data_IF_835286229109
#
_entry.id   IF_835286229109
#
_cell.length_a   1.000
_cell.length_b   1.000
_cell.length_c   1.000
_cell.angle_alpha   90.00
_cell.angle_beta   90.00
_cell.angle_gamma   90.00
#
_symmetry.space_group_name_H-M   'P 1'
#
loop_
_entity.id
_entity.type
_entity.pdbx_description
1 polymer ?
#
# COMPACT_ATOMS: atom_id res chain seq x y z
N UNK A 1 0.39 11.70 12.58
CA UNK A 1 -0.08 11.20 13.50
C UNK A 1 1.16 9.87 13.61
N UNK A 2 0.77 9.71 15.10
CA UNK A 2 1.67 8.29 15.40
C UNK A 2 1.55 7.47 14.78
N UNK A 3 0.38 6.75 14.17
CA UNK A 3 0.07 5.89 13.20
C UNK A 3 0.92 5.59 11.59
N UNK A 4 1.13 6.60 11.67
CA UNK A 4 2.33 7.61 10.20
C UNK A 4 3.24 7.25 10.54
N UNK A 5 3.52 7.53 11.30
CA UNK A 5 5.15 7.87 12.25
C UNK A 5 5.40 6.41 12.30
N UNK A 6 4.93 5.36 12.84
CA UNK A 6 5.12 3.75 12.81
C UNK A 6 5.65 2.88 11.19
N UNK A 7 4.86 3.86 10.59
CA UNK A 7 4.46 2.89 8.91
C UNK A 7 5.67 3.87 8.21
N UNK A 8 5.91 5.12 8.04
CA UNK A 8 6.42 5.63 7.15
C UNK A 8 8.11 5.37 6.94
N UNK A 9 8.88 4.54 7.05
CA UNK A 9 9.87 3.53 7.26
C UNK A 9 10.20 2.87 5.79
N UNK A 10 10.06 3.39 4.50
CA UNK A 10 10.62 1.92 3.16
C UNK A 10 11.68 1.58 3.62
N UNK A 11 12.35 0.56 3.21
CA UNK A 11 13.71 0.71 3.25
C UNK A 11 14.36 1.00 1.14
N UNK A 12 15.48 1.28 1.43
CA UNK A 12 15.78 2.20 0.06
C UNK A 12 15.57 0.94 -0.76
N UNK A 13 15.13 0.01 -0.75
CA UNK A 13 14.86 -0.78 -2.21
C UNK A 13 13.85 -0.84 -2.30
N UNK A 14 12.53 -0.48 -1.38
CA UNK A 14 11.23 -0.53 -1.41
C UNK A 14 10.83 0.85 -2.06
N UNK A 15 11.61 2.05 -1.41
CA UNK A 15 11.65 3.32 -1.52
C UNK A 15 11.46 3.16 -3.41
N UNK A 16 12.65 2.94 -3.91
CA UNK A 16 13.03 3.01 -5.53
C UNK A 16 12.27 2.36 -6.62
N UNK A 17 11.37 1.27 -5.44
CA UNK A 17 10.60 0.28 -6.89
C UNK A 17 9.35 1.04 -6.43
N UNK A 18 8.59 1.34 -5.73
CA UNK A 18 7.38 1.96 -5.47
C UNK A 18 7.29 3.80 -5.75
N UNK A 19 8.12 4.37 -6.06
CA UNK A 19 8.37 5.56 -6.93
C UNK A 19 8.85 5.25 -8.39
N UNK A 20 8.85 4.02 -8.87
CA UNK A 20 9.20 4.30 -10.32
C UNK A 20 7.86 3.10 -10.82
N UNK A 21 6.77 2.53 -10.16
CA UNK A 21 6.05 1.70 -11.14
C UNK A 21 4.99 2.22 -11.24
N UNK A 22 4.91 1.66 -12.54
CA UNK A 22 3.74 2.06 -13.20
C UNK A 22 2.48 2.03 -12.98
N UNK A 23 1.63 3.17 -13.37
CA UNK A 23 -0.29 2.64 -13.20
C UNK A 23 -0.48 1.20 -13.36
N UNK A 24 0.17 0.57 -14.09
CA UNK A 24 -0.57 -0.95 -14.67
C UNK A 24 0.09 -1.98 -13.35
N UNK A 25 1.33 -1.80 -12.73
CA UNK A 25 1.95 -2.34 -11.58
C UNK A 25 1.39 -2.43 -10.37
N UNK A 26 1.24 -0.68 -10.44
CA UNK A 26 0.39 -0.71 -9.02
C UNK A 26 -1.15 -1.44 -9.04
N UNK A 27 -1.49 -0.95 -10.21
CA UNK A 27 -3.34 -2.28 -9.90
C UNK A 27 -3.17 -3.42 -9.55
N UNK A 28 -2.02 -4.05 -10.18
CA UNK A 28 -1.80 -5.15 -10.29
C UNK A 28 -1.56 -5.86 -9.30
N UNK A 29 -0.92 -5.07 -8.33
CA UNK A 29 -0.44 -5.37 -6.98
C UNK A 29 -1.76 -4.96 -6.10
N UNK A 30 -2.06 -3.84 -6.24
CA UNK A 30 -3.45 -4.15 -5.67
C UNK A 30 -4.69 -5.30 -5.70
N UNK A 31 -4.70 -5.78 -7.34
CA UNK A 31 -5.55 -6.86 -7.43
C UNK A 31 -4.95 -8.24 -6.57
N UNK A 32 -3.56 -8.19 -6.56
CA UNK A 32 -3.16 -9.45 -6.04
C UNK A 32 -3.17 -9.02 -3.97
N UNK A 33 -3.20 -7.89 -3.76
CA UNK A 33 -3.52 -7.79 -2.05
C UNK A 33 -5.41 -8.46 -2.32
N UNK A 34 -5.96 -7.71 -2.93
CA UNK A 34 -7.25 -8.07 -3.29
C UNK A 34 -7.83 -9.93 -3.06
N UNK A 35 -7.28 -10.27 -4.12
CA UNK A 35 -7.10 -11.83 -4.00
C UNK A 35 -6.68 -12.49 -2.76
N UNK A 36 -5.54 -11.99 -2.34
CA UNK A 36 -4.96 -12.51 -0.70
C UNK A 36 -6.31 -12.46 0.38
N UNK A 37 -6.48 -11.19 0.44
CA UNK A 37 -8.22 -10.73 1.15
C UNK A 37 -9.00 -11.95 0.88
N UNK A 38 -9.59 -12.09 -0.76
CA UNK A 38 -10.79 -12.68 -0.60
C UNK A 38 -10.97 -14.11 -0.42
N UNK A 39 -9.58 -15.00 -0.88
CA UNK A 39 -9.08 -16.28 -0.37
C UNK A 39 -9.40 -16.67 0.45
N UNK A 40 -8.93 -15.61 1.71
CA UNK A 40 -9.14 -16.10 3.37
C UNK A 40 -10.84 -15.61 4.25
N UNK A 41 -11.02 -14.79 3.22
CA UNK A 41 -12.22 -13.89 3.63
C UNK A 41 -13.52 -14.57 2.93
N UNK A 42 -14.08 -15.79 3.48
CA UNK A 42 -15.43 -16.64 3.22
C UNK A 42 -16.50 -15.48 3.80
N UNK A 43 -17.94 -15.44 2.65
CA UNK A 43 -19.12 -15.06 2.96
C UNK A 43 -19.50 -15.32 4.14
N UNK A 44 -20.38 -14.21 4.99
CA UNK A 44 -20.61 -14.44 6.81
C UNK A 44 -19.40 -14.98 7.61
N UNK A 45 -17.88 -14.68 7.22
CA UNK A 45 -16.85 -14.94 7.91
C UNK A 45 -17.28 -13.79 8.99
N UNK A 46 -16.91 -13.77 10.41
CA UNK A 46 -17.08 -12.80 11.48
C UNK A 46 -15.89 -12.42 11.55
N UNK A 47 -15.58 -11.58 10.84
CA UNK A 47 -14.63 -10.49 10.79
C UNK A 47 -14.14 -9.77 12.58
N UNK A 48 -12.93 -10.19 12.84
CA UNK A 48 -12.40 -10.24 14.56
C UNK A 48 -10.87 -9.90 14.11
N UNK A 49 -11.00 -10.12 15.38
CA UNK A 49 -9.41 -10.30 16.23
C UNK A 49 -8.26 -10.49 14.93
N UNK A 50 -8.53 -12.11 14.69
CA UNK A 50 -8.45 -13.04 13.77
C UNK A 50 -7.87 -12.14 12.07
N UNK A 51 -8.99 -11.28 11.81
CA UNK A 51 -8.70 -10.76 10.36
C UNK A 51 -7.86 -9.78 10.56
N UNK A 52 -7.90 -8.97 11.29
CA UNK A 52 -6.81 -7.59 11.58
C UNK A 52 -5.56 -8.21 12.16
N UNK A 53 -4.96 -9.48 12.57
CA UNK A 53 -4.12 -9.96 12.81
C UNK A 53 -2.97 -10.57 11.43
N UNK A 54 -4.29 -10.82 10.71
CA UNK A 54 -3.58 -11.52 9.49
C UNK A 54 -3.37 -10.81 8.34
N UNK A 55 -4.11 -9.43 8.55
CA UNK A 55 -3.74 -8.33 7.33
C UNK A 55 -3.28 -7.03 7.73
N UNK A 56 -2.96 -6.78 8.77
CA UNK A 56 -2.34 -5.46 9.59
C UNK A 56 -0.98 -5.14 8.89
N UNK A 57 -0.62 -6.34 8.56
CA UNK A 57 0.92 -5.62 7.78
C UNK A 57 0.88 -5.78 6.85
N UNK A 58 -0.30 -6.30 5.82
CA UNK A 58 -0.59 -5.87 4.40
C UNK A 58 -1.30 -4.83 4.37
N UNK A 59 -2.21 -4.29 5.42
CA UNK A 59 -2.46 -2.59 5.56
C UNK A 59 -1.69 -1.89 5.49
N UNK A 60 -0.73 -2.02 6.09
CA UNK A 60 1.03 -1.14 6.32
C UNK A 60 1.35 -1.23 5.61
N UNK A 61 1.95 -2.43 4.60
CA UNK A 61 2.54 -1.92 3.19
C UNK A 61 1.64 -1.37 2.59
N UNK A 62 0.58 -1.26 1.89
CA UNK A 62 -0.37 -0.54 1.56
C UNK A 62 -0.51 1.09 1.59
N UNK A 63 -0.65 1.12 2.64
CA UNK A 63 -0.31 2.71 3.28
C UNK A 63 0.95 3.24 3.06
N UNK A 64 2.18 2.73 3.26
CA UNK A 64 3.29 2.88 3.20
C UNK A 64 3.33 3.02 1.45
N UNK A 65 3.42 2.26 0.72
CA UNK A 65 3.27 1.65 -0.62
C UNK A 65 2.54 3.26 -1.18
N UNK A 66 1.35 3.51 -1.29
CA UNK A 66 0.45 4.39 -1.15
C UNK A 66 1.17 6.34 -0.81
N UNK A 67 1.34 6.09 -0.09
CA UNK A 67 2.50 7.05 0.51
C UNK A 67 3.32 7.98 -0.78
N UNK A 68 4.16 6.63 -0.35
CA UNK A 68 5.31 7.23 -1.52
C UNK A 68 4.97 7.20 -3.15
N UNK A 69 4.04 6.63 -3.69
CA UNK A 69 3.51 6.90 -4.78
C UNK A 69 2.58 8.27 -5.18
N UNK A 70 1.68 8.55 -4.09
CA UNK A 70 1.45 9.93 -4.16
C UNK A 70 2.11 10.88 -3.75
N UNK A 71 3.17 10.80 -3.46
CA UNK A 71 4.38 11.80 -2.96
C UNK A 71 5.20 12.11 -4.46
N UNK A 72 5.09 10.89 -4.85
CA UNK A 72 6.02 10.99 -6.69
C UNK A 72 5.35 11.59 -7.57
N UNK A 73 3.86 11.32 -7.40
CA UNK A 73 2.71 11.77 -8.51
C UNK A 73 2.97 13.33 -8.06
N UNK A 74 2.30 14.09 -7.01
CA UNK A 74 2.72 15.23 -6.44
C UNK A 74 3.48 15.98 -6.55
N UNK A 75 5.06 15.10 -6.38
CA UNK A 75 6.47 16.04 -7.00
C UNK A 75 6.42 16.14 -8.64
N UNK A 76 6.31 15.19 -9.40
CA UNK A 76 5.63 15.10 -10.97
C UNK A 76 4.88 16.38 -11.37
N UNK A 77 3.76 16.44 -10.71
CA UNK A 77 2.95 17.63 -11.05
C UNK A 77 3.34 18.74 -10.65
N UNK A 78 3.92 19.02 -9.44
CA UNK A 78 4.63 20.09 -9.00
C UNK A 78 5.91 21.34 -10.34
N UNK A 79 6.49 19.69 -10.40
CA UNK A 79 7.34 20.02 -11.32
C UNK A 79 6.99 20.48 -12.67
N UNK A 80 6.10 20.19 -13.07
CA UNK A 80 5.26 20.17 -14.79
C UNK A 80 4.88 22.25 -14.61
N UNK A 81 4.41 22.90 -13.18
CA UNK A 81 4.29 24.17 -13.05
C UNK A 81 5.47 24.87 -13.02
N UNK A 82 6.95 24.59 -13.14
CA UNK A 82 7.80 25.67 -13.65
C UNK A 82 8.29 25.80 -15.48
#
# INVERSE_FOLDING_TARGET
>A
TEYAEAINHPSKEQFTKWSHDSLKETVYESYMACNKIYDKTKADDKLSYRYNFEFIDLLNEQLLKGGVRLAQIINYLSLFKL
#
